data_IF_595258846825
#
_entry.id   IF_595258846825
#
_cell.length_a   1.000
_cell.length_b   1.000
_cell.length_c   1.000
_cell.angle_alpha   90.00
_cell.angle_beta   90.00
_cell.angle_gamma   90.00
#
_symmetry.space_group_name_H-M   'P 1'
#
loop_
_entity.id
_entity.type
_entity.pdbx_description
1 polymer ?
#
# COMPACT_ATOMS: atom_id res chain seq x y z
N UNK A 1 -4.52 -8.66 22.12
CA UNK A 1 -3.22 -8.93 21.37
C UNK A 1 -2.94 -7.72 20.54
N UNK A 2 -1.61 -7.39 20.98
CA UNK A 2 -1.16 -6.30 20.25
C UNK A 2 -1.12 -6.61 18.96
N UNK A 3 -0.92 -5.22 18.06
CA UNK A 3 -1.13 -5.58 16.48
C UNK A 3 0.10 -6.19 16.29
N UNK A 4 0.23 -6.58 15.04
CA UNK A 4 1.22 -7.82 14.77
C UNK A 4 1.00 -7.86 13.27
N UNK A 5 2.60 -7.14 12.81
CA UNK A 5 2.75 -7.43 11.11
C UNK A 5 3.66 -8.65 11.11
N UNK A 6 3.15 -9.84 9.99
CA UNK A 6 4.14 -11.10 9.63
C UNK A 6 4.27 -10.71 8.15
N UNK A 7 5.66 -10.92 8.26
CA UNK A 7 6.41 -10.96 6.87
C UNK A 7 6.69 -12.70 6.58
N UNK A 8 6.28 -12.93 5.14
CA UNK A 8 6.31 -14.43 4.73
C UNK A 8 7.09 -14.20 3.39
N UNK A 9 6.91 -15.35 2.76
CA UNK A 9 7.40 -15.83 1.55
C UNK A 9 6.51 -16.74 1.22
N UNK A 10 5.67 -16.93 0.02
CA UNK A 10 4.80 -17.69 -0.84
C UNK A 10 5.21 -18.95 -1.09
N UNK A 11 6.61 -19.30 -1.19
CA UNK A 11 7.00 -20.49 -1.62
C UNK A 11 6.61 -20.67 -3.36
N UNK A 12 6.77 -19.71 -4.18
CA UNK A 12 6.62 -19.93 -5.56
C UNK A 12 6.85 -18.91 -6.45
N UNK A 13 6.82 -19.17 -7.76
CA UNK A 13 7.46 -18.24 -8.86
C UNK A 13 6.80 -16.26 -8.58
N UNK A 14 7.92 -15.66 -8.99
CA UNK A 14 7.94 -14.24 -9.14
C UNK A 14 6.07 -13.54 -9.36
N UNK A 15 5.45 -14.40 -10.54
CA UNK A 15 4.45 -13.92 -10.71
C UNK A 15 3.13 -14.22 -9.89
N UNK A 16 3.53 -14.88 -9.03
CA UNK A 16 2.06 -15.77 -7.79
C UNK A 16 1.82 -14.32 -7.83
N UNK A 17 0.23 -14.37 -7.55
CA UNK A 17 -0.78 -13.37 -7.09
C UNK A 17 -1.64 -14.39 -6.77
N UNK A 18 -2.47 -14.55 -5.40
CA UNK A 18 -3.43 -15.44 -5.13
C UNK A 18 -4.71 -15.05 -4.17
N UNK A 19 -5.77 -14.53 -3.93
CA UNK A 19 -6.21 -14.14 -2.66
C UNK A 19 -6.59 -14.96 -1.68
N UNK A 20 -6.30 -15.03 -0.42
CA UNK A 20 -6.91 -15.54 0.49
C UNK A 20 -6.23 -15.62 1.96
N UNK A 21 -4.57 -15.72 1.48
CA UNK A 21 -3.91 -15.82 2.53
C UNK A 21 -3.11 -15.27 3.72
N UNK A 22 -2.92 -13.60 2.51
CA UNK A 22 -1.94 -12.57 2.59
C UNK A 22 -2.80 -10.98 2.88
N UNK A 23 -2.28 -9.93 3.46
CA UNK A 23 -3.27 -9.10 2.91
C UNK A 23 -2.62 -8.59 1.75
N UNK A 24 -1.18 -8.50 1.56
CA UNK A 24 -0.56 -8.04 0.49
C UNK A 24 0.45 -9.11 0.19
N UNK A 25 0.32 -9.70 -1.50
CA UNK A 25 1.89 -10.00 -2.36
C UNK A 25 2.68 -8.89 -2.40
N UNK A 26 3.62 -9.33 -2.66
CA UNK A 26 4.95 -8.42 -3.49
C UNK A 26 5.25 -9.26 -4.43
N UNK A 27 5.06 -8.88 -5.60
CA UNK A 27 5.41 -9.37 -6.95
C UNK A 27 7.34 -9.28 -7.16
N UNK A 28 7.99 -10.16 -8.12
CA UNK A 28 9.30 -10.14 -8.08
C UNK A 28 10.28 -8.89 -8.36
N UNK A 29 9.43 -8.16 -8.89
CA UNK A 29 9.74 -6.63 -9.80
C UNK A 29 9.10 -5.62 -8.56
N UNK A 30 8.44 -5.74 -7.23
CA UNK A 30 8.41 -5.21 -6.86
C UNK A 30 7.33 -4.44 -6.36
N UNK A 31 6.20 -4.95 -7.53
CA UNK A 31 4.89 -4.44 -7.12
C UNK A 31 4.26 -4.97 -6.02
N UNK A 32 3.31 -3.72 -5.24
CA UNK A 32 2.41 -4.71 -4.59
C UNK A 32 0.68 -4.73 -5.00
N UNK A 33 0.58 -6.14 -4.42
CA UNK A 33 -0.56 -6.09 -4.48
C UNK A 33 -1.15 -6.33 -3.61
N UNK A 34 -2.47 -5.67 -3.10
CA UNK A 34 -2.67 -5.63 -2.30
C UNK A 34 -4.62 -6.02 -1.91
N UNK A 35 -4.83 -7.50 -1.88
CA UNK A 35 -5.52 -8.09 -1.40
C UNK A 35 -6.83 -8.36 -0.20
N UNK A 36 -6.61 -7.60 0.57
CA UNK A 36 -7.19 -7.85 1.78
C UNK A 36 -7.09 -5.97 2.44
N UNK A 37 -8.10 -5.81 3.11
CA UNK A 37 -8.05 -4.75 3.86
C UNK A 37 -7.03 -5.45 5.66
N UNK A 38 -6.08 -4.43 5.31
CA UNK A 38 -5.67 -4.39 6.96
C UNK A 38 -6.02 -4.62 7.95
N UNK A 39 -7.18 -4.08 7.91
CA UNK A 39 -8.30 -3.94 9.33
C UNK A 39 -9.03 -5.19 9.54
N UNK A 40 -9.14 -6.12 8.16
CA UNK A 40 -9.53 -7.75 9.01
C UNK A 40 -8.55 -8.61 9.29
N UNK A 41 -8.81 -9.77 10.10
CA UNK A 41 -7.77 -10.95 10.28
C UNK A 41 -8.18 -11.99 9.29
N UNK A 42 -7.45 -12.36 8.64
CA UNK A 42 -7.05 -13.38 8.01
C UNK A 42 -6.93 -14.82 8.68
N UNK A 43 -7.50 -15.84 7.94
CA UNK A 43 -7.25 -17.46 9.23
C UNK A 43 -6.07 -17.94 9.27
N UNK A 44 -5.77 -17.47 8.17
CA UNK A 44 -4.59 -19.29 7.25
C UNK A 44 -3.06 -18.30 6.91
N UNK A 45 -2.43 -17.63 7.56
CA UNK A 45 -1.19 -17.37 7.39
C UNK A 45 -0.29 -17.53 8.55
N UNK A 46 -0.01 -17.54 9.64
CA UNK A 46 0.81 -17.46 11.19
C UNK A 46 -0.16 -18.17 11.91
N UNK A 47 0.20 -19.85 12.45
CA UNK A 47 -0.49 -20.44 13.16
C UNK A 47 -0.67 -19.81 14.11
N UNK A 48 -1.31 -19.35 14.99
CA UNK A 48 -1.92 -19.54 16.50
C UNK A 48 -1.85 -17.30 16.96
N UNK A 49 -1.70 -17.32 15.30
CA UNK A 49 -1.40 -15.56 15.58
C UNK A 49 -1.64 -14.73 14.29
N UNK A 50 -2.76 -15.24 13.94
CA UNK A 50 -3.65 -14.47 12.71
C UNK A 50 -4.59 -13.45 13.40
N UNK A 51 -4.87 -13.01 14.64
CA UNK A 51 -5.91 -12.35 15.60
C UNK A 51 -4.94 -10.86 15.51
N UNK A 52 -5.89 -9.83 15.44
CA UNK A 52 -5.07 -8.60 15.34
C UNK A 52 -3.74 -8.37 14.38
N UNK A 53 -3.82 -8.97 13.01
CA UNK A 53 -3.01 -9.24 12.68
C UNK A 53 -2.61 -8.55 11.11
N UNK A 54 -1.26 -8.54 10.42
CA UNK A 54 -1.37 -8.22 8.65
C UNK A 54 -0.41 -8.86 8.07
N UNK A 55 -0.71 -10.06 7.18
CA UNK A 55 0.64 -10.27 6.60
C UNK A 55 0.59 -10.02 5.63
N UNK A 56 2.19 -9.21 5.02
CA UNK A 56 2.83 -9.32 4.03
C UNK A 56 3.72 -10.13 3.54
N UNK A 57 3.74 -11.00 2.24
CA UNK A 57 4.31 -11.91 1.87
C UNK A 57 5.12 -11.43 0.29
N UNK A 58 6.18 -11.83 -0.06
CA UNK A 58 7.14 -12.28 -1.20
C UNK A 58 6.60 -13.05 -1.95
N UNK A 59 5.98 -12.78 -3.25
CA UNK A 59 6.19 -14.31 -4.38
C UNK A 59 7.03 -14.50 -4.66
N UNK A 60 7.99 -15.09 -3.76
CA UNK A 60 9.30 -16.01 -4.00
C UNK A 60 9.65 -17.65 -3.50
N UNK A 61 10.58 -17.66 -3.45
CA UNK A 61 11.30 -19.25 -2.94
C UNK A 61 10.47 -20.50 -3.29
N UNK A 62 9.79 -20.46 -4.44
CA UNK A 62 8.92 -21.59 -5.57
C UNK A 62 10.48 -22.51 -6.27
N UNK A 63 11.42 -22.20 -5.99
CA UNK A 63 12.00 -23.03 -7.05
C UNK A 63 12.44 -24.58 -6.64
N UNK A 64 12.63 -25.10 -7.48
CA UNK A 64 12.61 -26.90 -7.43
C UNK A 64 13.84 -27.03 -7.91
N UNK A 65 14.70 -28.50 -7.64
CA UNK A 65 14.38 -28.74 -6.26
C UNK A 65 15.55 -28.12 -5.22
N UNK A 66 15.90 -26.84 -5.37
CA UNK A 66 16.27 -25.63 -4.46
C UNK A 66 15.50 -24.73 -4.58
N UNK A 67 14.83 -24.17 -3.30
CA UNK A 67 13.97 -22.87 -3.39
C UNK A 67 14.91 -21.86 -3.18
N UNK A 68 16.26 -21.09 -3.43
CA UNK A 68 16.86 -20.71 -3.79
C UNK A 68 17.26 -20.27 -4.51
N UNK A 69 16.72 -21.02 -5.90
CA UNK A 69 16.84 -20.55 -7.45
C UNK A 69 15.53 -18.87 -7.91
N UNK A 70 14.76 -18.99 -7.07
CA UNK A 70 13.83 -17.95 -6.87
C UNK A 70 14.02 -17.57 -5.55
N UNK A 71 14.99 -16.53 -5.41
CA UNK A 71 14.95 -15.55 -4.06
C UNK A 71 14.44 -14.57 -4.02
N UNK A 72 14.33 -14.32 -2.72
CA UNK A 72 13.83 -13.05 -2.53
C UNK A 72 14.50 -11.79 -3.10
N UNK A 73 13.75 -11.01 -4.00
CA UNK A 73 14.49 -9.78 -4.84
C UNK A 73 14.78 -8.66 -4.20
N UNK A 74 15.60 -7.98 -4.23
CA UNK A 74 16.06 -6.23 -3.45
C UNK A 74 14.80 -5.57 -3.28
N UNK A 75 13.69 -5.61 -4.77
CA UNK A 75 12.90 -4.94 -4.90
C UNK A 75 11.81 -5.51 -3.92
N UNK A 76 11.73 -7.12 -4.00
CA UNK A 76 10.75 -7.42 -3.08
C UNK A 76 11.19 -7.30 -1.69
N UNK A 77 11.88 -7.07 -1.05
CA UNK A 77 12.30 -7.16 0.50
C UNK A 77 12.46 -5.12 0.12
N UNK A 78 12.49 -4.45 -0.69
CA UNK A 78 11.98 -2.81 -0.38
C UNK A 78 11.01 -2.48 -0.21
N UNK A 79 10.16 -2.98 -1.14
CA UNK A 79 8.78 -2.60 -1.32
C UNK A 79 7.51 -3.34 0.28
N UNK A 80 8.41 -4.62 0.66
CA UNK A 80 7.90 -5.21 2.06
C UNK A 80 8.34 -4.24 2.91
N UNK A 81 9.26 -4.07 2.90
CA UNK A 81 9.74 -3.09 4.36
C UNK A 81 9.11 -1.43 4.18
N UNK A 82 8.61 -1.07 2.88
CA UNK A 82 7.59 0.21 2.90
C UNK A 82 6.55 0.08 3.12
N UNK A 83 6.03 -0.94 2.59
CA UNK A 83 4.76 -1.22 2.92
C UNK A 83 4.35 -1.54 4.46
N UNK A 84 5.19 -2.45 4.72
CA UNK A 84 5.13 -2.45 6.38
C UNK A 84 5.14 -1.16 7.08
N UNK A 85 6.13 -0.34 6.59
CA UNK A 85 6.17 1.01 7.30
C UNK A 85 4.71 1.91 7.32
N UNK A 86 4.28 1.50 6.10
CA UNK A 86 3.17 2.20 5.74
C UNK A 86 2.01 2.10 6.70
N UNK A 87 1.88 0.67 7.02
CA UNK A 87 1.04 0.15 7.64
C UNK A 87 1.11 0.52 9.21
N UNK A 88 2.29 0.04 9.53
CA UNK A 88 2.83 0.95 10.93
C UNK A 88 2.38 2.62 11.21
N UNK A 89 2.93 2.94 10.07
CA UNK A 89 2.08 4.49 10.66
C UNK A 89 0.57 4.94 10.37
N UNK A 90 -0.39 3.78 9.91
CA UNK A 90 -0.94 3.79 9.50
C UNK A 90 -2.12 3.48 11.17
N UNK A 91 -1.68 2.68 11.89
CA UNK A 91 -1.66 2.51 13.52
C UNK A 91 -0.95 3.47 14.44
N UNK A 92 -0.18 4.45 13.94
CA UNK A 92 0.14 5.37 14.75
C UNK A 92 1.73 4.73 15.34
N UNK A 93 2.06 3.93 15.00
CA UNK A 93 3.78 3.81 15.17
C UNK A 93 4.47 4.55 14.79
N UNK A 94 5.41 4.85 15.49
CA UNK A 94 6.91 5.26 15.19
C UNK A 94 7.82 4.14 15.17
N UNK A 95 9.06 4.28 14.52
CA UNK A 95 10.57 3.57 14.66
C UNK A 95 10.15 2.72 15.87
N UNK A 96 10.62 3.18 17.38
CA UNK A 96 10.77 3.06 18.61
C UNK A 96 9.19 1.52 18.55
N UNK A 97 8.38 1.50 18.34
CA UNK A 97 7.23 0.38 18.22
C UNK A 97 7.75 -0.83 16.96
N UNK A 98 8.92 -0.24 16.48
CA UNK A 98 9.16 -1.81 15.14
C UNK A 98 10.32 -2.55 16.01
N UNK A 99 9.91 -3.36 16.85
CA UNK A 99 10.34 -4.53 18.15
C UNK A 99 9.87 -6.03 17.11
N UNK A 100 10.53 -6.55 17.93
CA UNK A 100 10.28 -8.62 17.54
C UNK A 100 8.46 -8.75 17.89
N UNK A 101 7.97 -7.84 18.45
CA UNK A 101 6.96 -8.07 19.33
C UNK A 101 5.57 -7.71 18.32
N UNK A 102 5.95 -6.90 17.52
CA UNK A 102 5.53 -6.20 16.70
C UNK A 102 5.40 -6.31 14.80
N UNK A 103 6.51 -6.31 15.17
CA UNK A 103 7.07 -6.96 13.59
C UNK A 103 7.67 -8.03 13.60
N UNK A 104 7.45 -9.30 13.09
CA UNK A 104 7.95 -11.06 13.22
C UNK A 104 8.09 -11.30 11.49
N UNK A 105 9.31 -12.22 11.10
CA UNK A 105 9.02 -13.11 10.22
C UNK A 105 8.42 -13.82 10.64
N UNK A 106 7.68 -14.92 9.58
CA UNK A 106 7.30 -16.12 9.87
C UNK A 106 7.94 -17.14 10.60
N UNK A 107 9.52 -17.16 10.21
CA UNK A 107 10.65 -17.76 11.11
C UNK A 107 10.75 -17.66 12.51
N UNK A 108 10.36 -16.00 13.01
CA UNK A 108 10.53 -15.41 14.59
C UNK A 108 8.89 -15.97 14.99
N UNK A 109 8.29 -16.33 14.30
CA UNK A 109 6.71 -16.36 14.82
C UNK A 109 6.33 -17.74 15.19
N UNK A 110 6.78 -18.61 14.18
CA UNK A 110 7.62 -20.01 14.26
C UNK A 110 7.85 -21.11 15.32
N UNK A 111 9.29 -20.20 15.91
CA UNK A 111 10.14 -19.95 17.08
C UNK A 111 9.60 -19.54 17.63
N UNK A 112 8.62 -18.72 18.39
CA UNK A 112 8.18 -18.37 19.74
C UNK A 112 9.10 -17.08 19.89
N UNK A 113 9.97 -16.50 19.20
CA UNK A 113 10.90 -15.65 19.56
C UNK A 113 10.41 -14.12 19.69
N UNK A 114 9.32 -13.77 20.13
CA UNK A 114 8.62 -12.41 20.88
C UNK A 114 8.96 -13.17 22.35
N UNK A 115 8.85 -14.21 22.71
CA UNK A 115 8.97 -14.48 24.42
C UNK A 115 7.48 -15.24 24.40
N UNK A 116 6.47 -15.45 23.53
CA UNK A 116 5.19 -15.88 23.56
C UNK A 116 5.15 -17.48 23.32
N UNK A 117 4.95 -18.61 24.13
CA UNK A 117 5.04 -19.62 23.97
C UNK A 117 3.63 -20.07 23.39
N UNK A 118 3.01 -20.37 22.06
CA UNK A 118 2.12 -20.11 21.77
C UNK A 118 1.42 -21.92 21.00
N UNK A 119 2.84 -22.66 20.49
CA UNK A 119 2.66 -23.70 19.83
C UNK A 119 3.95 -24.39 20.01
N UNK A 120 4.60 -25.67 19.79
CA UNK A 120 5.57 -25.97 19.70
C UNK A 120 6.35 -25.08 18.40
N UNK A 121 7.87 -25.14 18.58
CA UNK A 121 7.99 -24.45 17.64
C UNK A 121 8.74 -25.46 16.22
N UNK A 122 7.78 -24.73 15.49
CA UNK A 122 7.99 -25.30 13.97
C UNK A 122 8.65 -24.79 13.03
N UNK A 123 9.53 -23.68 13.46
CA UNK A 123 10.53 -22.39 12.90
C UNK A 123 11.69 -22.93 12.26
N UNK A 124 12.56 -22.47 12.06
CA UNK A 124 14.10 -23.14 11.48
C UNK A 124 14.81 -24.34 12.47
N UNK A 125 15.37 -25.40 11.93
CA UNK A 125 15.94 -26.36 12.65
C UNK A 125 17.45 -25.79 13.22
N UNK A 126 17.91 -25.07 12.75
CA UNK A 126 19.33 -24.09 13.66
C UNK A 126 18.67 -23.42 15.05
N UNK A 127 17.49 -23.15 14.63
CA UNK A 127 16.63 -22.06 15.85
C UNK A 127 16.08 -23.14 17.24
N UNK A 128 16.46 -24.93 16.80
CA UNK A 128 15.84 -25.39 17.35
C UNK A 128 14.05 -26.14 16.95
N UNK A 129 13.77 -25.55 16.02
CA UNK A 129 12.41 -25.92 15.55
C UNK A 129 12.33 -27.18 14.73
N UNK A 130 11.55 -27.69 13.94
CA UNK A 130 11.12 -28.88 13.22
C UNK A 130 11.21 -28.50 11.62
N UNK A 131 11.40 -27.21 11.06
CA UNK A 131 11.79 -26.04 9.94
C UNK A 131 10.94 -26.33 9.17
N UNK A 132 9.65 -26.44 9.16
CA UNK A 132 8.26 -26.33 8.88
C UNK A 132 7.97 -24.59 7.97
N UNK A 133 8.70 -23.73 8.47
CA UNK A 133 8.22 -22.46 8.33
C UNK A 133 9.64 -22.12 8.46
N UNK A 134 10.58 -21.10 7.22
CA UNK A 134 11.91 -20.11 7.92
C UNK A 134 11.95 -18.81 6.91
N UNK A 135 11.02 -18.75 6.93
CA UNK A 135 10.74 -17.39 6.02
C UNK A 135 11.08 -16.42 6.45
N UNK A 136 12.59 -15.64 5.81
CA UNK A 136 13.35 -14.68 6.26
C UNK A 136 13.88 -14.73 7.11
N UNK A 137 14.41 -15.89 7.46
CA UNK A 137 16.06 -16.48 8.50
C UNK A 137 16.58 -16.14 8.16
N UNK A 138 17.10 -15.89 6.44
CA UNK A 138 18.08 -15.63 5.95
C UNK A 138 17.38 -14.67 4.82
N UNK A 139 18.35 -13.76 4.14
CA UNK A 139 17.41 -13.08 3.08
C UNK A 139 18.15 -13.07 1.73
N UNK A 140 19.41 -14.01 1.95
CA UNK A 140 19.78 -14.85 0.76
C UNK A 140 20.42 -16.14 0.89
N UNK A 141 20.95 -17.10 0.03
CA UNK A 141 21.34 -18.04 0.24
C UNK A 141 22.60 -17.87 1.06
N UNK A 142 22.58 -18.77 2.31
CA UNK A 142 24.00 -18.99 3.08
C UNK A 142 24.22 -17.80 3.83
N UNK A 143 23.66 -16.20 3.90
CA UNK A 143 23.70 -15.39 4.25
C UNK A 143 23.70 -15.58 6.05
N UNK A 144 23.45 -14.88 7.00
CA UNK A 144 23.23 -14.47 8.28
C UNK A 144 21.89 -15.16 9.00
N UNK A 145 21.88 -15.52 9.86
CA UNK A 145 20.36 -15.86 10.61
C UNK A 145 20.00 -14.89 10.94
N UNK A 146 20.06 -13.50 10.85
CA UNK A 146 19.29 -12.11 11.21
C UNK A 146 18.66 -11.67 10.29
N UNK A 147 17.69 -12.06 9.41
CA UNK A 147 16.78 -11.22 8.24
C UNK A 147 15.58 -10.75 8.71
N UNK A 148 15.02 -11.03 9.80
CA UNK A 148 14.05 -10.03 11.10
C UNK A 148 14.46 -9.12 11.66
N UNK A 149 15.65 -9.37 12.07
CA UNK A 149 16.36 -7.58 12.38
C UNK A 149 16.98 -6.74 11.16
N UNK A 150 17.41 -7.36 10.24
CA UNK A 150 17.40 -6.69 9.03
C UNK A 150 16.51 -5.70 8.44
N UNK A 151 15.18 -6.36 8.50
CA UNK A 151 14.07 -6.16 7.82
C UNK A 151 13.08 -5.04 9.15
N UNK A 152 13.05 -5.14 10.08
CA UNK A 152 12.68 -4.32 11.17
C UNK A 152 14.08 -3.38 11.05
N UNK A 153 14.89 -3.36 10.87
CA UNK A 153 16.17 -2.13 10.64
C UNK A 153 15.91 -0.97 9.39
N UNK A 154 15.51 -1.88 8.58
CA UNK A 154 14.52 -1.26 7.08
C UNK A 154 13.29 -0.65 7.08
N UNK A 155 12.44 -1.19 8.37
CA UNK A 155 11.14 -0.50 8.79
C UNK A 155 11.56 0.89 9.06
N UNK A 156 12.04 0.68 10.34
CA UNK A 156 12.44 1.74 10.65
C UNK A 156 12.84 2.93 9.92
N UNK A 157 13.52 2.91 9.20
CA UNK A 157 14.44 3.85 8.36
C UNK A 157 13.47 4.60 7.39
N UNK A 158 12.47 3.69 7.12
CA UNK A 158 11.34 4.38 6.40
C UNK A 158 10.66 4.95 7.15
N UNK A 159 10.33 4.58 8.38
CA UNK A 159 9.66 5.62 9.55
C UNK A 159 9.87 6.64 10.37
N UNK A 160 11.32 6.87 9.92
CA UNK A 160 11.53 7.99 10.19
C UNK A 160 12.47 9.03 9.13
N UNK A 161 12.31 8.30 7.83
CA UNK A 161 12.27 8.67 6.43
C UNK A 161 13.89 8.85 5.86
N UNK A 162 14.52 7.76 6.50
CA UNK A 162 16.21 7.85 6.43
C UNK A 162 16.29 6.33 5.43
N UNK A 163 15.31 5.98 4.73
CA UNK A 163 15.43 4.80 3.71
C UNK A 163 16.60 5.56 2.95
N UNK A 164 17.19 4.54 1.94
CA UNK A 164 18.02 4.68 0.76
C UNK A 164 17.70 4.36 0.05
N UNK A 165 18.17 5.87 -0.70
CA UNK A 165 17.40 5.71 -2.56
C UNK A 165 18.02 4.84 -3.15
N UNK A 166 16.94 4.05 -3.62
CA UNK A 166 17.14 2.69 -4.55
C UNK A 166 18.32 2.23 -4.61
N UNK A 167 18.81 1.29 -3.61
CA UNK A 167 20.52 0.86 -4.27
C UNK A 167 20.36 -0.11 -5.38
N UNK A 168 20.65 0.35 -6.30
CA UNK A 168 21.27 -0.15 -7.72
C UNK A 168 22.42 0.11 -7.55
N UNK A 169 23.70 -1.18 -7.09
CA UNK A 169 25.35 -0.72 -7.28
C UNK A 169 25.72 -0.86 -8.76
N UNK A 170 25.37 0.39 -9.18
CA UNK A 170 26.04 1.35 -10.88
C UNK A 170 25.83 2.40 -10.93
N UNK A 171 26.87 3.20 -11.11
CA UNK A 171 26.96 4.35 -11.51
C UNK A 171 26.49 5.46 -11.05
N UNK A 172 26.93 6.66 -10.56
CA UNK A 172 26.67 8.27 -10.66
C UNK A 172 26.02 8.77 -11.14
N UNK A 173 24.64 8.75 -11.35
CA UNK A 173 23.80 10.17 -11.15
C UNK A 173 22.43 9.97 -10.18
N UNK A 174 22.64 11.60 -10.19
CA UNK A 174 21.60 11.63 -8.72
C UNK A 174 20.30 10.96 -8.73
N UNK A 175 20.09 10.15 -8.12
CA UNK A 175 18.44 9.29 -7.99
C UNK A 175 17.34 10.47 -7.28
N UNK A 176 17.07 11.41 -7.81
CA UNK A 176 15.83 11.55 -7.98
C UNK A 176 15.04 10.64 -7.71
N UNK A 177 13.88 10.81 -6.70
CA UNK A 177 13.03 10.78 -6.80
C UNK A 177 11.90 10.14 -7.91
N UNK A 178 11.58 9.34 -8.64
CA UNK A 178 11.19 9.36 -9.75
C UNK A 178 9.95 10.53 -9.89
N UNK A 179 10.06 11.80 -10.86
CA UNK A 179 9.05 13.05 -11.16
C UNK A 179 7.72 12.30 -11.00
N UNK A 180 7.51 12.96 -9.62
CA UNK A 180 5.81 12.79 -10.00
C UNK A 180 4.99 12.95 -11.06
N UNK A 181 4.52 12.29 -11.28
CA UNK A 181 3.67 11.62 -12.65
C UNK A 181 2.59 13.49 -12.85
N UNK A 182 3.02 13.91 -14.45
CA UNK A 182 3.17 14.74 -14.95
C UNK A 182 1.53 15.06 -15.36
N UNK A 183 0.74 16.07 -14.85
CA UNK A 183 -0.68 16.19 -15.82
C UNK A 183 -0.51 17.23 -17.00
N UNK A 184 -0.55 16.38 -18.27
CA UNK A 184 -0.57 17.56 -19.49
C UNK A 184 -1.61 18.33 -20.06
N UNK A 185 -2.82 17.84 -19.55
CA UNK A 185 -4.02 18.94 -19.94
C UNK A 185 -4.98 19.09 -18.67
N UNK A 186 -6.10 20.15 -18.66
CA UNK A 186 -7.26 20.02 -18.07
C UNK A 186 -8.22 20.19 -19.06
N UNK A 187 -9.14 19.33 -18.63
CA UNK A 187 -10.23 18.98 -19.46
C UNK A 187 -11.43 18.61 -19.19
N UNK A 188 -12.41 18.70 -19.44
CA UNK A 188 -14.01 18.23 -19.20
C UNK A 188 -14.07 16.79 -19.76
N UNK A 189 -15.21 16.46 -19.06
CA UNK A 189 -16.12 14.88 -19.92
C UNK A 189 -17.78 15.35 -19.56
N UNK A 190 -18.27 14.39 -20.08
CA UNK A 190 -19.76 14.33 -19.47
C UNK A 190 -19.79 12.98 -18.23
N UNK A 191 -20.18 13.16 -17.38
CA UNK A 191 -20.66 12.51 -16.29
C UNK A 191 -22.13 13.06 -15.72
N UNK A 192 -23.09 11.91 -16.22
CA UNK A 192 -24.52 11.87 -15.95
C UNK A 192 -25.54 13.13 -16.61
N UNK A 193 -24.83 13.29 -17.38
CA UNK A 193 -24.94 14.19 -18.72
C UNK A 193 -24.91 15.23 -18.05
N UNK A 194 -23.61 15.79 -16.76
CA UNK A 194 -22.93 17.10 -16.45
C UNK A 194 -21.67 17.14 -16.85
N UNK A 195 -20.87 18.31 -16.86
CA UNK A 195 -19.69 18.32 -16.93
C UNK A 195 -18.80 18.20 -15.80
N UNK A 196 -17.65 17.71 -15.98
CA UNK A 196 -17.01 16.97 -14.98
C UNK A 196 -15.78 17.32 -15.50
N UNK A 197 -15.01 18.15 -14.24
CA UNK A 197 -13.55 18.53 -14.33
C UNK A 197 -12.37 17.25 -14.40
N UNK A 198 -11.41 16.77 -15.22
CA UNK A 198 -10.81 15.99 -15.45
C UNK A 198 -9.60 16.99 -15.50
N UNK A 199 -8.50 16.14 -15.07
CA UNK A 199 -6.84 16.05 -15.79
C UNK A 199 -6.47 15.10 -16.44
N UNK A 200 -5.49 15.27 -17.27
CA UNK A 200 -5.29 13.55 -18.17
C UNK A 200 -3.77 13.60 -17.90
N UNK A 201 -3.40 12.48 -17.57
CA UNK A 201 -1.73 12.71 -17.44
C UNK A 201 -0.93 12.37 -18.79
N UNK A 202 0.68 12.26 -18.46
CA UNK A 202 1.22 11.92 -19.77
C UNK A 202 0.77 10.70 -20.49
N UNK A 203 0.31 9.87 -20.02
CA UNK A 203 -0.34 8.68 -20.78
C UNK A 203 -1.71 8.59 -20.72
N UNK A 204 -2.75 9.57 -20.98
CA UNK A 204 -3.94 10.10 -21.45
C UNK A 204 -4.68 9.16 -20.49
N UNK A 205 -4.41 8.87 -19.53
CA UNK A 205 -5.38 8.59 -18.02
C UNK A 205 -6.14 9.65 -17.60
N UNK A 206 -7.45 9.66 -17.50
CA UNK A 206 -7.86 10.94 -16.89
C UNK A 206 -8.06 10.67 -15.38
N UNK A 207 -8.56 11.60 -14.65
CA UNK A 207 -8.07 11.85 -13.17
C UNK A 207 -9.23 13.18 -12.50
N UNK A 208 -9.71 12.62 -11.83
CA UNK A 208 -11.02 13.56 -11.20
C UNK A 208 -11.12 13.87 -9.82
N UNK A 209 -11.42 14.94 -9.33
CA UNK A 209 -11.26 15.13 -7.28
C UNK A 209 -12.15 14.03 -7.25
N UNK A 210 -11.92 13.25 -6.48
CA UNK A 210 -12.82 12.10 -5.56
C UNK A 210 -14.08 12.52 -4.95
N UNK A 211 -14.13 14.20 -4.38
CA UNK A 211 -15.07 14.88 -4.07
C UNK A 211 -16.06 14.86 -4.86
N UNK A 212 -15.42 15.62 -6.35
CA UNK A 212 -16.32 15.32 -7.72
C UNK A 212 -17.34 14.72 -8.10
N UNK A 213 -16.22 13.44 -7.92
CA UNK A 213 -17.11 11.96 -8.17
C UNK A 213 -18.06 11.55 -7.28
N UNK A 214 -17.86 11.44 -6.15
CA UNK A 214 -18.65 11.33 -5.02
C UNK A 214 -19.66 11.92 -5.34
N UNK A 215 -19.79 13.30 -5.13
CA UNK A 215 -21.17 13.88 -4.80
C UNK A 215 -21.32 14.01 -6.26
N UNK A 216 -21.25 13.95 -7.20
CA UNK A 216 -21.82 13.67 -8.57
C UNK A 216 -22.57 12.55 -8.55
N UNK A 217 -22.48 11.04 -7.73
CA UNK A 217 -23.22 9.83 -7.87
C UNK A 217 -23.72 9.75 -6.50
N UNK A 218 -23.63 10.69 -5.68
CA UNK A 218 -24.86 10.97 -4.36
C UNK A 218 -23.86 9.96 -3.62
N UNK A 219 -22.99 9.77 -3.77
CA UNK A 219 -21.84 8.62 -2.30
C UNK A 219 -21.83 9.05 -1.10
N UNK A 220 -22.08 8.75 0.02
CA UNK A 220 -21.71 9.30 1.37
C UNK A 220 -20.60 8.83 1.46
N UNK A 221 -19.75 9.58 2.03
CA UNK A 221 -18.52 9.92 2.60
C UNK A 221 -18.10 10.07 3.53
N UNK A 222 -16.67 10.01 4.19
CA UNK A 222 -16.25 10.58 5.64
C UNK A 222 -14.58 10.59 5.03
N UNK A 223 -14.21 11.63 5.65
CA UNK A 223 -12.59 11.68 5.35
C UNK A 223 -12.06 11.59 6.34
N UNK A 224 -10.65 10.27 6.65
CA UNK A 224 -10.07 10.37 7.81
C UNK A 224 -8.22 11.29 7.41
N UNK A 225 -8.16 12.47 7.90
CA UNK A 225 -6.71 13.25 7.87
C UNK A 225 -5.53 12.39 8.29
N UNK A 226 -5.91 11.23 9.39
CA UNK A 226 -5.09 11.15 9.84
C UNK A 226 -4.04 9.91 9.26
N UNK A 227 -4.83 8.92 8.76
CA UNK A 227 -4.60 7.77 7.75
C UNK A 227 -4.78 8.06 6.34
N UNK A 228 -5.11 9.36 5.72
CA UNK A 228 -5.25 9.59 4.23
C UNK A 228 -6.35 8.87 4.12
N UNK A 229 -7.33 8.40 4.09
CA UNK A 229 -8.55 7.00 3.97
C UNK A 229 -10.04 8.57 3.84
N UNK A 230 -10.49 7.99 2.79
CA UNK A 230 -11.73 8.57 2.03
C UNK A 230 -12.73 6.44 3.00
N UNK A 231 -13.58 6.66 3.46
CA UNK A 231 -14.28 5.96 4.07
C UNK A 231 -15.45 6.16 3.20
N UNK A 232 -16.52 5.10 3.00
CA UNK A 232 -17.66 5.01 2.18
C UNK A 232 -18.79 4.63 2.82
N UNK A 233 -19.69 5.19 2.55
CA UNK A 233 -21.15 5.05 3.77
C UNK A 233 -22.00 3.80 2.89
N UNK A 234 -21.52 3.52 1.53
CA UNK A 234 -22.52 2.22 0.78
C UNK A 234 -22.01 0.95 0.76
N UNK A 235 -22.68 0.27 1.53
CA UNK A 235 -22.34 -1.26 1.62
C UNK A 235 -22.17 -2.40 0.25
N UNK A 236 -22.68 -1.31 -1.15
CA UNK A 236 -22.56 -2.08 -2.19
C UNK A 236 -21.52 -1.99 -3.58
N UNK A 237 -20.55 -1.74 -2.64
CA UNK A 237 -18.93 -2.03 -3.30
C UNK A 237 -18.42 -2.90 -2.87
N UNK A 238 -18.17 -3.80 -3.68
CA UNK A 238 -17.37 -4.97 -4.04
C UNK A 238 -15.76 -4.68 -4.58
N UNK A 239 -15.29 -4.29 -3.78
CA UNK A 239 -13.41 -4.12 -4.15
C UNK A 239 -12.86 -5.15 -5.26
N UNK A 240 -12.59 -4.79 -6.62
CA UNK A 240 -12.31 -5.33 -7.35
C UNK A 240 -10.54 -5.50 -7.04
N UNK A 241 -10.00 -6.31 -7.09
CA UNK A 241 -8.71 -6.39 -6.94
C UNK A 241 -8.05 -5.97 -8.71
N UNK A 242 -6.90 -5.85 -8.66
CA UNK A 242 -6.56 -4.26 -10.18
C UNK A 242 -4.85 -4.37 -9.91
N UNK A 243 -4.23 -5.25 -10.76
CA UNK A 243 -2.53 -5.60 -11.17
C UNK A 243 -2.42 -4.05 -11.38
N UNK A 244 -3.13 -2.77 -11.86
CA UNK A 244 -2.74 -1.61 -12.52
C UNK A 244 -3.05 -0.47 -11.04
N UNK A 245 -3.50 -1.36 -9.53
CA UNK A 245 -3.87 -0.34 -8.65
C UNK A 245 -2.37 1.23 -8.67
N UNK A 246 -2.74 2.11 -8.45
CA UNK A 246 -2.09 3.20 -8.32
C UNK A 246 -1.25 3.13 -7.19
N UNK A 247 0.46 2.76 -7.67
CA UNK A 247 1.50 2.49 -6.73
C UNK A 247 2.38 3.92 -6.28
N UNK A 248 3.02 3.63 -5.41
CA UNK A 248 3.89 4.79 -5.29
C UNK A 248 4.83 5.11 -5.73
N UNK A 249 5.58 4.25 -6.87
CA UNK A 249 6.40 4.85 -7.96
C UNK A 249 5.50 6.28 -8.50
N UNK A 250 4.16 6.24 -8.83
CA UNK A 250 3.89 7.20 -9.29
C UNK A 250 4.48 8.72 -8.77
N UNK A 251 4.94 9.11 -7.81
CA UNK A 251 5.44 10.27 -7.18
C UNK A 251 4.84 10.89 -6.55
N UNK A 252 3.39 11.05 -6.22
CA UNK A 252 2.69 11.66 -5.18
C UNK A 252 2.67 10.99 -4.32
N UNK A 253 1.75 11.91 -3.14
CA UNK A 253 1.12 11.06 -1.74
C UNK A 253 -0.03 10.37 -1.95
N UNK A 254 -0.33 9.63 -1.62
CA UNK A 254 -1.43 8.33 -1.57
C UNK A 254 -2.40 8.75 -0.71
N UNK A 255 -3.63 8.61 -1.19
CA UNK A 255 -4.69 8.34 -0.11
C UNK A 255 -5.53 6.89 -0.32
N UNK A 256 -6.36 6.38 0.39
CA UNK A 256 -6.53 5.24 0.24
C UNK A 256 -8.43 5.25 0.05
N UNK A 257 -9.27 5.12 -0.41
CA UNK A 257 -10.94 4.69 -0.36
C UNK A 257 -11.57 3.61 -0.02
N UNK A 258 -11.76 3.28 1.16
CA UNK A 258 -12.46 1.84 1.59
C UNK A 258 -13.78 1.67 1.92
N UNK A 259 -14.44 0.72 2.28
CA UNK A 259 -15.90 1.34 3.39
C UNK A 259 -15.92 1.45 4.33
N UNK A 260 -16.77 1.84 5.15
CA UNK A 260 -17.26 2.42 6.25
C UNK A 260 -17.37 1.29 6.71
N UNK A 261 -16.78 0.90 7.84
CA UNK A 261 -16.75 -0.31 8.87
C UNK A 261 -15.23 -0.97 8.90
N UNK A 262 -15.02 -0.82 10.23
CA UNK A 262 -13.46 -1.76 10.95
C UNK A 262 -13.23 -2.53 9.99
N UNK A 263 -13.18 -3.24 9.10
CA UNK A 263 -12.94 -4.37 8.48
C UNK A 263 -13.17 -4.15 6.90
N UNK A 264 -13.37 -3.24 6.41
CA UNK A 264 -13.57 -2.75 5.28
C UNK A 264 -11.96 -2.60 3.95
N UNK A 265 -12.09 -3.61 3.06
CA UNK A 265 -11.42 -3.45 2.16
C UNK A 265 -11.39 -2.29 1.44
N UNK A 266 -9.47 -2.20 1.26
CA UNK A 266 -9.95 -0.69 0.22
C UNK A 266 -10.43 -0.92 -1.17
N UNK A 267 -11.19 0.05 -1.73
CA UNK A 267 -11.82 -0.08 -2.70
C UNK A 267 -10.88 0.60 -4.07
N UNK A 268 -10.22 1.34 -4.09
CA UNK A 268 -9.35 2.01 -4.68
C UNK A 268 -7.91 2.78 -4.06
N UNK A 269 -7.05 3.34 -4.68
CA UNK A 269 -5.97 4.53 -4.33
C UNK A 269 -6.34 5.12 -5.28
N UNK A 270 -5.84 6.57 -4.63
CA UNK A 270 -5.19 7.66 -5.53
C UNK A 270 -4.43 8.96 -5.23
N UNK A 271 -4.16 9.59 -5.60
CA UNK A 271 -3.20 10.81 -5.18
C UNK A 271 -3.72 11.85 -4.65
N UNK A 272 -2.58 12.68 -3.38
CA UNK A 272 -3.17 13.83 -2.80
C UNK A 272 -1.91 14.65 -3.75
N UNK A 273 -2.61 15.87 -4.41
CA UNK A 273 -1.71 17.09 -4.75
C UNK A 273 -2.13 18.01 -4.46
N UNK A 274 -0.95 19.08 -4.06
CA UNK A 274 -0.97 20.52 -3.96
C UNK A 274 -1.70 21.02 -4.93
N UNK A 275 -2.59 22.13 -3.92
CA UNK A 275 -3.67 23.15 -4.88
C UNK A 275 -2.57 23.96 -5.48
N UNK A 276 -2.99 24.04 -6.77
CA UNK A 276 -1.85 24.13 -8.29
C UNK A 276 -2.29 26.06 -7.63
N UNK A 277 -2.87 26.37 -7.30
CA UNK A 277 -3.19 28.03 -6.60
C UNK A 277 -2.04 28.09 -5.30
N UNK A 278 -1.85 27.54 -4.72
CA UNK A 278 -0.99 27.18 -3.20
C UNK A 278 0.35 27.06 -4.07
N UNK A 279 0.68 26.46 -5.04
CA UNK A 279 1.98 25.76 -5.43
C UNK A 279 2.25 27.46 -6.20
N UNK A 280 1.63 27.72 -7.05
CA UNK A 280 1.63 29.25 -7.68
C UNK A 280 2.28 29.89 -7.07
N UNK A 281 1.21 30.37 -5.37
CA UNK A 281 1.53 31.15 -4.38
C UNK A 281 3.09 31.36 -3.50
N UNK A 282 3.17 29.67 -3.86
CA UNK A 282 4.96 29.43 -2.84
C UNK A 282 5.86 29.76 -3.84
N UNK A 283 6.03 30.01 -4.76
CA UNK A 283 6.98 29.88 -5.83
C UNK A 283 6.82 31.25 -6.14
N UNK A 284 5.40 31.98 -6.19
CA UNK A 284 5.83 33.76 -5.92
C UNK A 284 6.27 34.03 -4.71
N UNK A 285 6.41 33.33 -3.36
CA UNK A 285 6.24 33.86 -2.38
C UNK A 285 8.22 33.56 -1.83
N UNK A 286 8.63 32.87 -2.65
CA UNK A 286 10.18 32.75 -2.18
C UNK A 286 10.39 32.40 -0.53
N UNK A 287 10.40 31.01 -0.32
CA UNK A 287 10.81 30.69 1.06
C UNK A 287 11.00 31.19 2.32
N UNK A 288 9.80 32.07 2.78
CA UNK A 288 9.79 32.82 4.10
C UNK A 288 8.45 32.56 4.56
N UNK A 289 8.12 31.29 4.95
CA UNK A 289 6.90 31.16 6.04
C UNK A 289 7.35 29.90 7.02
N UNK A 290 7.66 30.63 7.96
CA UNK A 290 7.92 29.29 8.89
C UNK A 290 6.12 29.14 9.48
N UNK A 291 5.78 27.96 9.97
CA UNK A 291 5.02 27.51 11.01
C UNK A 291 4.08 28.58 11.82
N UNK A 292 3.03 28.13 11.19
CA UNK A 292 1.65 28.66 11.48
C UNK A 292 0.43 27.60 10.85
N UNK A 293 0.11 26.29 10.81
CA UNK A 293 -1.22 25.50 10.90
C UNK A 293 -1.76 24.26 11.08
N UNK A 294 -2.33 25.35 12.34
CA UNK A 294 -3.09 24.35 13.37
C UNK A 294 -4.43 24.04 12.35
N UNK A 295 -5.07 22.89 12.81
CA UNK A 295 -6.57 22.66 12.40
C UNK A 295 -7.14 23.44 11.22
N UNK A 296 -6.96 23.87 10.04
CA UNK A 296 -7.34 23.73 8.65
C UNK A 296 -6.79 22.75 7.91
N UNK A 297 -6.42 21.46 8.42
CA UNK A 297 -5.65 20.92 7.31
C UNK A 297 -6.75 19.39 6.81
N UNK A 298 -7.29 19.41 7.82
CA UNK A 298 -8.63 17.90 7.44
C UNK A 298 -9.51 18.35 5.88
N UNK A 299 -10.06 19.10 5.85
CA UNK A 299 -10.95 19.51 4.66
C UNK A 299 -10.02 19.69 3.38
N UNK A 300 -9.00 21.07 3.52
CA UNK A 300 -7.88 21.35 2.35
C UNK A 300 -7.16 19.88 1.95
N UNK A 301 -7.03 18.59 2.63
CA UNK A 301 -6.68 17.72 2.11
C UNK A 301 -7.23 17.03 1.16
N UNK A 302 -8.75 16.63 1.94
CA UNK A 302 -9.59 16.51 0.92
C UNK A 302 -9.94 16.99 -0.63
N UNK A 303 -9.97 18.21 -0.42
CA UNK A 303 -9.85 19.29 -1.60
C UNK A 303 -9.06 18.71 -3.45
N UNK A 304 -8.43 17.88 -2.45
CA UNK A 304 -6.52 17.45 -3.00
C UNK A 304 -6.88 16.19 -3.28
N UNK A 305 -7.74 15.19 -3.23
CA UNK A 305 -7.82 13.58 -3.13
C UNK A 305 -8.15 13.52 -4.54
N UNK A 306 -7.04 13.00 -5.80
CA UNK A 306 -7.44 12.62 -7.26
C UNK A 306 -7.86 11.14 -7.32
N UNK A 307 -8.69 10.73 -8.29
CA UNK A 307 -8.23 9.09 -8.70
C UNK A 307 -8.75 9.43 -10.24
N UNK A 308 -8.19 7.74 -10.58
CA UNK A 308 -8.44 7.66 -11.89
C UNK A 308 -9.49 7.46 -11.73
N UNK A 309 -10.39 8.75 -13.15
CA UNK A 309 -11.88 8.18 -13.28
C UNK A 309 -12.79 7.00 -14.06
N UNK A 310 -11.51 6.11 -14.64
CA UNK A 310 -12.24 4.36 -15.06
C UNK A 310 -12.49 3.84 -14.09
N UNK A 311 -11.29 4.09 -13.26
CA UNK A 311 -11.16 3.26 -11.94
C UNK A 311 -12.15 3.18 -10.70
N UNK A 312 -12.42 4.52 -10.68
CA UNK A 312 -13.75 5.25 -9.95
C UNK A 312 -15.21 4.26 -10.62
N UNK A 313 -15.65 4.48 -11.81
CA UNK A 313 -16.39 3.78 -12.39
C UNK A 313 -16.71 2.75 -12.45
N UNK A 314 -15.31 1.67 -12.42
CA UNK A 314 -15.56 0.39 -12.12
C UNK A 314 -15.73 -0.22 -10.84
N UNK A 315 -15.24 0.78 -9.84
CA UNK A 315 -15.57 -0.02 -8.08
C UNK A 315 -16.64 0.24 -8.02
N UNK A 316 -16.99 1.52 -8.57
CA UNK A 316 -18.92 1.74 -8.35
C UNK A 316 -19.76 1.36 -9.20
N UNK A 317 -19.53 0.85 -10.18
CA UNK A 317 -20.63 0.21 -10.77
C UNK A 317 -20.79 0.86 -11.99
N UNK A 318 -20.51 2.39 -12.63
CA UNK A 318 -21.11 3.00 -13.06
C UNK A 318 -20.79 2.66 -14.77
N UNK A 319 -21.63 2.72 -15.34
CA UNK A 319 -21.23 2.57 -16.70
C UNK A 319 -20.31 3.83 -17.73
N UNK A 320 -19.96 3.05 -18.49
CA UNK A 320 -19.02 4.02 -19.57
C UNK A 320 -18.76 3.69 -20.58
N UNK A 321 -18.54 5.27 -21.29
CA UNK A 321 -18.70 5.10 -22.87
C UNK A 321 -17.30 5.69 -23.21
N UNK A 322 -16.81 5.43 -24.14
CA UNK A 322 -14.98 5.67 -24.80
C UNK A 322 -15.00 6.68 -26.07
N UNK A 323 -16.41 7.25 -27.16
CA UNK A 323 -16.19 7.84 -27.82
C UNK A 323 -17.38 8.93 -27.72
N UNK A 324 -17.71 9.93 -27.32
CA UNK A 324 -16.52 10.29 -26.12
C UNK A 324 -16.25 9.30 -25.00
N UNK A 325 -15.17 9.68 -24.21
CA UNK A 325 -14.91 9.11 -23.22
C UNK A 325 -15.81 9.80 -21.92
N UNK A 326 -17.42 9.04 -21.34
CA UNK A 326 -18.03 9.70 -20.73
C UNK A 326 -18.41 8.75 -19.48
N UNK A 327 -19.11 8.90 -18.28
CA UNK A 327 -19.88 8.64 -17.36
C UNK A 327 -21.25 8.07 -17.40
N UNK A 328 -22.04 7.45 -17.23
CA UNK A 328 -23.01 7.47 -17.17
C UNK A 328 -23.57 7.38 -15.75
N UNK A 329 -25.25 6.11 -15.79
CA UNK A 329 -25.81 6.25 -14.56
C UNK A 329 -24.79 4.64 -13.81
N UNK A 330 -25.04 4.83 -12.26
CA UNK A 330 -24.22 3.86 -11.18
C UNK A 330 -25.28 2.96 -11.47
N UNK A 331 -24.73 1.56 -11.29
CA UNK A 331 -25.78 0.12 -11.68
C UNK A 331 -26.48 0.28 -10.14
N UNK A 332 -27.82 0.01 -10.15
CA UNK A 332 -28.70 -0.23 -8.51
C UNK A 332 -29.11 1.13 -7.86
N UNK A 333 -28.91 2.40 -8.83
CA UNK A 333 -29.48 3.38 -8.48
C UNK A 333 -30.85 3.85 -9.71
#
# INVERSE_FOLDING_TARGET
MAATIYLHWSATPYTWVRSGAYHTIVAGDGHLHRLHSYTIDLNAHTWRRNSNAVAISCACMGGVPDPWTIPPTDAQIEAMCREAAAVARSWGWSADDITIQRVMTHAEAASNRDGRILHDNYGPVAWGGSGERWDFMQLRKGGPDDGGAVLRQKIRAYLRGEAPASGSTGSSSGSMAPAPLAFRRRSTMTARSRQLAVEIDIHGTSWALAADLLSLYDIPYEWNPLQRRLLIGSNDVAPFYRDDAVQESIGHPLFEMALQGGSAPVILRGILRPDAAAAAARDAAGDAAGDAAGDATSGAAFSRAWCRVLEFAEEFGISVTYQPFALGERRGG
#
